data_IF_259120819344
#
_entry.id   IF_259120819344
#
_cell.length_a   1.000
_cell.length_b   1.000
_cell.length_c   1.000
_cell.angle_alpha   90.00
_cell.angle_beta   90.00
_cell.angle_gamma   90.00
#
_symmetry.space_group_name_H-M   'P 1'
#
loop_
_entity.id
_entity.type
_entity.pdbx_description
1 polymer ?
#
# COMPACT_ATOMS: atom_id res chain seq x y z
N UNK A 1 3.01 -9.08 -17.28
CA UNK A 1 3.88 -9.84 -18.13
C UNK A 1 5.55 -8.59 -17.83
N UNK A 2 6.32 -9.39 -17.72
CA UNK A 2 7.25 -9.00 -17.74
C UNK A 2 8.94 -9.29 -18.41
N UNK A 3 9.29 -8.49 -19.84
CA UNK A 3 9.91 -9.27 -20.62
C UNK A 3 11.49 -8.47 -20.50
N UNK A 4 12.55 -9.00 -20.31
CA UNK A 4 13.85 -8.96 -20.45
C UNK A 4 14.69 -9.40 -21.84
N UNK A 5 15.71 -8.91 -22.34
CA UNK A 5 16.83 -9.67 -22.89
C UNK A 5 17.81 -9.76 -22.76
N UNK A 6 18.44 -10.12 -21.13
CA UNK A 6 19.31 -9.48 -20.49
C UNK A 6 19.30 -11.75 -20.27
N UNK A 7 20.71 -11.67 -19.86
CA UNK A 7 20.95 -13.04 -19.82
C UNK A 7 20.96 -13.16 -18.12
N UNK A 8 20.08 -14.16 -17.78
CA UNK A 8 19.80 -15.01 -16.86
C UNK A 8 19.33 -16.19 -16.31
N UNK A 9 19.44 -16.99 -15.47
CA UNK A 9 18.93 -18.42 -15.17
C UNK A 9 17.41 -18.13 -14.75
N UNK A 10 16.56 -19.57 -14.84
CA UNK A 10 15.46 -19.64 -14.15
C UNK A 10 15.34 -19.49 -12.64
N UNK A 11 16.61 -19.74 -11.81
CA UNK A 11 16.58 -19.86 -10.76
C UNK A 11 16.79 -18.39 -9.85
N UNK A 12 17.61 -17.76 -10.34
CA UNK A 12 17.36 -15.58 -10.65
C UNK A 12 16.74 -14.87 -10.95
N UNK A 13 15.77 -15.18 -11.79
CA UNK A 13 14.31 -15.11 -12.62
C UNK A 13 13.51 -15.06 -11.13
N UNK A 14 13.70 -16.00 -10.50
CA UNK A 14 12.40 -16.37 -9.81
C UNK A 14 12.98 -15.77 -8.36
N UNK A 15 13.64 -15.40 -8.19
CA UNK A 15 14.43 -15.10 -6.78
C UNK A 15 13.97 -13.28 -6.98
N UNK A 16 14.57 -12.89 -8.67
CA UNK A 16 14.48 -11.31 -8.61
C UNK A 16 12.64 -11.09 -8.69
N UNK A 17 11.91 -11.97 -9.17
CA UNK A 17 10.98 -11.47 -9.42
C UNK A 17 10.17 -11.74 -8.02
N UNK A 18 10.28 -12.73 -7.27
CA UNK A 18 9.71 -12.78 -5.81
C UNK A 18 9.74 -11.91 -4.83
N UNK A 19 11.52 -11.15 -5.18
CA UNK A 19 11.67 -9.75 -4.30
C UNK A 19 10.70 -8.53 -4.34
N UNK A 20 11.03 -8.54 -6.13
CA UNK A 20 10.15 -7.02 -6.32
C UNK A 20 7.96 -7.13 -6.14
N UNK A 21 7.96 -8.53 -6.12
CA UNK A 21 6.82 -8.92 -6.00
C UNK A 21 5.93 -8.96 -4.50
N UNK A 22 7.25 -9.11 -3.59
CA UNK A 22 7.01 -9.00 -2.25
C UNK A 22 7.31 -7.12 -1.54
N UNK A 23 7.31 -6.55 -2.63
CA UNK A 23 7.69 -4.90 -2.22
C UNK A 23 6.22 -4.50 -3.92
N UNK A 24 5.59 -4.79 -4.18
CA UNK A 24 4.84 -4.24 -5.29
C UNK A 24 3.50 -4.99 -5.36
N UNK A 25 3.27 -5.81 -5.62
CA UNK A 25 1.69 -6.55 -6.06
C UNK A 25 1.30 -7.66 -4.32
N UNK A 26 2.10 -7.95 -3.75
CA UNK A 26 1.95 -8.52 -2.41
C UNK A 26 1.32 -7.24 -1.48
N UNK A 27 1.94 -5.95 -1.87
CA UNK A 27 1.18 -5.06 -0.61
C UNK A 27 0.42 -4.01 -1.63
N UNK A 28 -0.80 -4.39 -2.27
CA UNK A 28 -1.71 -3.64 -2.88
C UNK A 28 -2.90 -4.48 -2.34
N UNK A 29 -3.89 -3.33 -2.24
CA UNK A 29 -5.15 -4.22 -1.37
C UNK A 29 -6.30 -3.44 -2.20
N UNK A 30 -7.48 -3.98 -3.11
CA UNK A 30 -8.46 -3.43 -3.93
C UNK A 30 -9.87 -3.21 -2.74
N UNK A 31 -10.51 -4.50 -2.99
CA UNK A 31 -11.43 -5.00 -2.47
C UNK A 31 -11.07 -6.02 -0.71
N UNK A 32 -10.38 -6.49 -0.66
CA UNK A 32 -9.39 -7.54 0.28
C UNK A 32 -9.45 -8.74 -0.14
N UNK A 33 -10.17 -9.37 -0.98
CA UNK A 33 -10.01 -10.91 -2.06
C UNK A 33 -8.87 -10.75 -2.38
N UNK A 34 -8.64 -12.54 -2.42
CA UNK A 34 -7.28 -12.87 -2.93
C UNK A 34 -7.59 -13.04 -4.86
N UNK A 35 -7.48 -12.98 -5.71
CA UNK A 35 -7.51 -13.40 -6.91
C UNK A 35 -7.17 -15.11 -7.09
N UNK A 36 -8.17 -15.68 -7.84
CA UNK A 36 -7.58 -17.16 -7.64
C UNK A 36 -6.15 -17.88 -8.76
N UNK A 37 -6.47 -16.43 -9.94
CA UNK A 37 -6.31 -16.60 -11.24
C UNK A 37 -5.13 -15.84 -12.04
N UNK A 38 -4.61 -14.95 -11.24
CA UNK A 38 -3.47 -13.43 -11.28
C UNK A 38 -2.48 -14.21 -11.21
N UNK A 39 -1.68 -13.82 -12.60
CA UNK A 39 -0.74 -14.36 -12.53
C UNK A 39 0.93 -13.29 -13.01
N UNK A 40 1.76 -13.24 -12.35
CA UNK A 40 3.08 -12.06 -12.82
C UNK A 40 4.04 -12.99 -13.37
N UNK A 41 4.66 -12.51 -14.35
CA UNK A 41 5.61 -13.62 -15.06
C UNK A 41 6.19 -12.60 -15.47
N UNK A 42 7.82 -13.27 -15.44
CA UNK A 42 9.20 -12.61 -15.58
C UNK A 42 9.56 -14.07 -16.51
N UNK A 43 10.47 -12.83 -17.84
CA UNK A 43 10.63 -13.80 -18.89
C UNK A 43 12.32 -13.19 -19.42
N UNK A 44 12.77 -13.86 -19.57
CA UNK A 44 14.27 -13.55 -20.14
C UNK A 44 14.80 -14.38 -21.72
N UNK A 45 15.21 -13.82 -22.75
CA UNK A 45 15.13 -14.20 -24.09
C UNK A 45 16.88 -14.16 -24.08
N UNK A 46 17.28 -13.08 -23.32
CA UNK A 46 19.10 -13.55 -23.35
C UNK A 46 19.63 -12.83 -24.81
N UNK A 47 18.68 -12.52 -25.45
CA UNK A 47 18.64 -11.78 -26.90
C UNK A 47 20.12 -10.44 -26.83
N UNK A 48 20.23 -9.53 -25.63
CA UNK A 48 21.25 -8.55 -25.48
C UNK A 48 22.50 -9.42 -25.33
N UNK A 49 22.70 -10.66 -24.66
CA UNK A 49 24.20 -10.78 -23.78
C UNK A 49 24.55 -10.77 -22.95
N UNK A 50 23.61 -9.55 -22.04
CA UNK A 50 24.36 -8.91 -20.83
C UNK A 50 24.35 -9.61 -19.93
N UNK A 51 24.97 -9.81 -18.93
CA UNK A 51 24.48 -10.82 -17.74
C UNK A 51 24.27 -10.07 -16.90
N UNK A 52 22.80 -10.49 -16.47
CA UNK A 52 22.49 -9.90 -15.27
C UNK A 52 22.88 -10.35 -13.91
N UNK A 53 23.68 -11.55 -14.04
CA UNK A 53 23.95 -12.13 -12.56
C UNK A 53 25.68 -12.29 -12.71
N UNK A 54 26.23 -11.72 -11.66
CA UNK A 54 27.63 -12.05 -11.61
C UNK A 54 27.88 -12.40 -10.20
N UNK A 55 29.01 -13.47 -10.54
CA UNK A 55 29.41 -14.10 -8.91
C UNK A 55 28.36 -14.72 -7.96
N UNK A 56 26.84 -15.18 -8.82
CA UNK A 56 26.27 -15.64 -8.14
C UNK A 56 24.70 -14.51 -7.47
N UNK A 57 25.06 -13.44 -7.80
CA UNK A 57 24.04 -12.04 -7.35
C UNK A 57 23.54 -11.41 -8.23
N UNK A 58 22.19 -11.23 -8.28
CA UNK A 58 21.42 -10.83 -9.23
C UNK A 58 21.85 -8.97 -9.22
N UNK A 59 22.61 -8.31 -10.42
CA UNK A 59 22.72 -7.11 -10.34
C UNK A 59 21.91 -6.24 -9.51
N UNK A 60 22.12 -5.64 -8.66
CA UNK A 60 21.68 -4.46 -8.18
C UNK A 60 20.50 -3.72 -8.88
N UNK A 61 21.37 -3.14 -9.99
CA UNK A 61 20.62 -1.56 -10.90
C UNK A 61 19.46 -2.79 -11.62
N UNK A 62 19.69 -3.98 -11.79
CA UNK A 62 18.53 -4.25 -12.26
C UNK A 62 17.66 -5.18 -11.67
N UNK A 63 17.55 -5.12 -10.23
CA UNK A 63 16.85 -5.87 -9.15
C UNK A 63 15.94 -4.49 -9.33
N UNK A 64 16.84 -2.93 -8.91
CA UNK A 64 15.80 -2.02 -8.36
C UNK A 64 15.58 -1.25 -9.47
N UNK A 65 15.41 -1.55 -10.61
CA UNK A 65 14.34 -1.37 -12.16
C UNK A 65 13.43 -1.83 -12.42
N UNK A 66 13.57 -3.17 -11.88
CA UNK A 66 12.21 -4.44 -11.70
C UNK A 66 11.47 -4.10 -10.77
N UNK A 67 11.62 -3.45 -9.56
CA UNK A 67 11.16 -4.00 -8.39
C UNK A 67 10.60 -2.21 -8.18
N UNK A 68 10.84 -1.14 -9.11
CA UNK A 68 10.16 0.17 -9.30
C UNK A 68 9.31 0.20 -10.39
N UNK A 69 9.73 -1.12 -11.50
CA UNK A 69 8.20 -1.44 -12.35
C UNK A 69 7.37 -1.97 -12.00
N UNK A 70 7.71 -2.81 -10.80
CA UNK A 70 6.78 -4.05 -10.42
C UNK A 70 5.40 -3.19 -9.40
N UNK A 71 6.16 -1.81 -8.72
CA UNK A 71 5.53 -0.96 -8.01
C UNK A 71 4.96 0.10 -9.02
N UNK A 72 5.35 0.85 -10.05
CA UNK A 72 4.27 1.45 -10.76
C UNK A 72 3.15 0.61 -11.15
N UNK A 73 3.61 -0.51 -11.77
CA UNK A 73 2.43 -1.25 -12.21
C UNK A 73 1.11 -1.96 -11.18
N UNK A 74 1.37 -1.97 -9.87
CA UNK A 74 0.94 -2.50 -8.82
C UNK A 74 -0.07 -0.83 -8.10
N UNK A 75 1.11 0.40 -8.46
CA UNK A 75 0.25 1.69 -8.23
C UNK A 75 -0.85 1.98 -9.47
N UNK A 76 -0.34 1.79 -10.61
CA UNK A 76 -2.16 1.29 -11.29
C UNK A 76 -2.84 0.79 -11.52
N UNK A 77 -2.79 -0.66 -10.78
CA UNK A 77 -3.58 -1.50 -10.82
C UNK A 77 -4.77 -0.93 -9.31
N UNK A 78 -4.26 0.05 -8.42
CA UNK A 78 -5.12 -0.16 -7.30
C UNK A 78 -5.93 1.29 -8.09
N UNK A 79 -5.08 1.97 -8.56
CA UNK A 79 -5.85 3.62 -9.21
C UNK A 79 -6.94 2.80 -9.84
N UNK A 80 -6.36 1.75 -10.61
CA UNK A 80 -8.27 0.60 -11.58
C UNK A 80 -8.84 0.01 -10.90
N UNK A 81 -8.77 -0.26 -10.40
CA UNK A 81 -9.78 -0.60 -8.37
C UNK A 81 -11.50 -0.21 -8.88
N UNK A 82 -12.46 -1.22 -8.81
CA UNK A 82 -13.47 -0.72 -9.28
C UNK A 82 -14.32 0.20 -8.09
N UNK A 83 -15.02 1.11 -8.53
CA UNK A 83 -15.34 2.25 -8.36
C UNK A 83 -14.71 3.30 -7.65
N UNK A 84 -13.20 2.84 -7.52
CA UNK A 84 -12.00 3.72 -6.58
C UNK A 84 -12.14 5.51 -7.30
N UNK A 85 -12.06 6.24 -6.17
CA UNK A 85 -11.90 7.62 -6.91
C UNK A 85 -10.25 8.35 -6.59
N UNK A 86 -9.84 7.54 -5.16
CA UNK A 86 -8.65 8.40 -4.70
C UNK A 86 -7.43 6.74 -4.19
N UNK A 87 -6.24 6.95 -4.18
CA UNK A 87 -5.60 6.12 -4.08
C UNK A 87 -4.82 6.19 -2.29
N UNK A 88 -4.72 5.41 -1.75
CA UNK A 88 -4.09 5.80 -0.26
C UNK A 88 -2.43 5.26 -0.59
N UNK A 89 -1.70 5.52 0.07
CA UNK A 89 -0.42 5.20 0.06
C UNK A 89 -0.34 5.06 1.70
N UNK A 90 0.41 3.87 2.43
CA UNK A 90 0.41 3.86 3.59
C UNK A 90 1.91 3.13 3.92
N UNK A 91 2.48 4.50 4.58
CA UNK A 91 3.97 4.19 5.01
C UNK A 91 4.08 3.88 6.53
N UNK A 92 5.22 2.73 6.70
CA UNK A 92 4.85 2.56 8.18
C UNK A 92 6.65 2.68 8.04
N UNK A 93 7.11 2.94 9.24
CA UNK A 93 8.41 3.66 9.76
C UNK A 93 8.62 2.85 10.96
N UNK A 94 9.47 2.87 11.20
CA UNK A 94 9.82 2.45 12.85
C UNK A 94 9.72 1.27 13.17
N UNK A 95 9.42 0.02 12.34
CA UNK A 95 8.41 -1.00 12.75
C UNK A 95 10.00 -1.81 13.85
N UNK A 96 9.42 -3.12 14.56
CA UNK A 96 10.12 -3.74 14.99
C UNK A 96 11.26 -4.47 13.96
N UNK A 97 10.75 -4.85 12.82
CA UNK A 97 11.04 -5.01 11.38
C UNK A 97 10.04 -5.08 10.45
N UNK A 98 10.89 -5.46 9.38
CA UNK A 98 10.00 -5.54 8.05
C UNK A 98 8.80 -6.57 7.85
N UNK A 99 8.21 -7.56 8.69
CA UNK A 99 7.52 -8.21 8.65
C UNK A 99 6.45 -7.51 9.45
N UNK A 100 6.10 -7.47 10.27
CA UNK A 100 5.73 -6.13 11.08
C UNK A 100 5.03 -5.04 10.31
N UNK A 101 6.47 -4.35 9.63
CA UNK A 101 5.66 -2.92 9.48
C UNK A 101 5.11 -3.41 8.21
N UNK A 102 5.06 -3.96 7.07
CA UNK A 102 4.16 -5.10 6.51
C UNK A 102 2.55 -5.47 7.26
N UNK A 103 2.51 -6.02 8.17
CA UNK A 103 1.29 -6.23 8.57
C UNK A 103 0.45 -4.30 8.92
N UNK A 104 1.23 -3.63 9.27
CA UNK A 104 0.75 -2.87 10.21
C UNK A 104 -0.07 -1.80 8.54
N UNK A 105 1.21 -1.80 7.64
CA UNK A 105 0.74 -0.72 6.22
C UNK A 105 -0.72 -1.79 5.42
N UNK A 106 -0.41 -3.46 5.61
CA UNK A 106 -1.58 -3.40 5.11
C UNK A 106 -2.96 -3.32 5.53
N UNK A 107 -2.85 -3.81 6.99
CA UNK A 107 -4.18 -3.36 7.98
C UNK A 107 -4.70 -1.96 7.91
N UNK A 108 -4.30 -0.94 7.22
CA UNK A 108 -4.25 0.72 6.89
C UNK A 108 -5.16 -0.03 5.76
N UNK A 109 -4.81 -0.11 4.54
CA UNK A 109 -5.20 -0.10 3.04
C UNK A 109 -6.37 -1.13 3.54
N UNK A 110 -6.42 -1.90 4.50
CA UNK A 110 -7.55 -2.79 3.90
C UNK A 110 -8.48 -3.26 5.04
N UNK A 111 -8.78 -1.62 6.02
CA UNK A 111 -9.62 -0.97 6.79
C UNK A 111 -10.64 -0.86 5.71
N UNK A 112 -12.03 -1.39 6.43
CA UNK A 112 -13.02 -0.84 5.53
C UNK A 112 -13.28 0.58 5.68
N UNK A 113 -13.22 0.95 6.99
CA UNK A 113 -13.60 1.83 8.07
C UNK A 113 -12.48 3.42 7.33
N UNK A 114 -11.46 3.13 7.36
CA UNK A 114 -10.12 4.16 6.65
C UNK A 114 -10.41 3.85 5.35
N UNK A 115 -10.35 3.05 4.52
CA UNK A 115 -11.21 3.84 2.96
C UNK A 115 -12.22 4.36 2.80
N UNK A 116 -13.49 4.10 3.98
CA UNK A 116 -14.58 4.85 3.60
C UNK A 116 -14.38 6.16 4.36
N UNK A 117 -13.48 6.56 5.22
CA UNK A 117 -13.19 7.66 5.60
C UNK A 117 -12.46 8.42 4.52
N UNK A 118 -11.25 8.18 3.63
CA UNK A 118 -11.08 8.54 2.70
C UNK A 118 -11.88 9.30 1.29
N UNK A 119 -12.94 8.04 1.40
CA UNK A 119 -13.91 8.61 0.22
C UNK A 119 -14.54 9.75 1.10
N UNK A 120 -14.88 9.84 2.15
CA UNK A 120 -15.60 10.78 2.70
C UNK A 120 -14.71 12.11 2.71
N UNK A 121 -13.56 12.39 2.81
CA UNK A 121 -12.57 13.10 2.84
C UNK A 121 -12.29 13.65 4.37
N UNK A 122 -12.50 12.78 5.40
CA UNK A 122 -12.75 12.30 6.86
C UNK A 122 -10.85 12.11 7.51
N UNK A 123 -10.18 13.00 7.69
CA UNK A 123 -8.62 12.46 8.27
C UNK A 123 -8.73 11.99 9.59
N UNK A 124 -9.47 10.29 9.28
CA UNK A 124 -9.94 9.77 10.79
C UNK A 124 -8.71 9.30 11.11
N UNK A 125 -7.86 9.88 12.19
CA UNK A 125 -6.42 9.05 12.71
C UNK A 125 -7.14 7.98 13.68
N UNK A 126 -8.39 7.94 14.41
CA UNK A 126 -8.77 7.13 15.18
C UNK A 126 -8.72 5.59 14.19
N UNK A 127 -8.87 5.72 13.15
CA UNK A 127 -9.50 4.55 11.97
C UNK A 127 -7.99 3.84 12.23
N UNK A 128 -7.13 4.73 11.62
CA UNK A 128 -5.59 4.43 11.27
C UNK A 128 -5.24 3.76 12.36
N UNK A 129 -5.52 4.56 13.80
CA UNK A 129 -4.68 3.92 15.01
C UNK A 129 -5.41 3.00 15.46
N UNK A 130 -6.98 2.41 15.21
CA UNK A 130 -7.72 0.82 15.19
C UNK A 130 -6.61 0.22 14.18
N UNK A 131 -6.64 0.35 12.95
CA UNK A 131 -6.33 -0.43 11.69
C UNK A 131 -4.99 -1.04 12.17
N UNK A 132 -4.15 -0.41 12.41
CA UNK A 132 -2.22 -0.67 12.95
C UNK A 132 -2.82 -0.93 14.31
N UNK A 133 -3.40 -0.73 15.63
CA UNK A 133 -3.79 -1.65 16.48
C UNK A 133 -4.30 -3.45 16.39
N UNK A 134 -4.92 -3.64 15.26
CA UNK A 134 -5.34 -5.07 14.92
C UNK A 134 -4.16 -5.92 14.23
N UNK A 135 -3.66 -4.76 13.37
CA UNK A 135 -2.46 -5.50 12.50
C UNK A 135 -1.94 -6.84 12.90
N UNK A 136 -1.42 -6.58 14.08
CA UNK A 136 -0.13 -7.92 15.15
C UNK A 136 1.07 -7.59 14.86
N UNK A 137 0.87 -5.92 14.82
CA UNK A 137 2.90 -5.47 14.94
C UNK A 137 2.77 -4.91 16.29
N UNK A 138 4.01 -5.00 16.54
CA UNK A 138 3.76 -3.84 18.22
C UNK A 138 3.84 -2.66 17.84
N UNK A 139 2.48 -2.08 18.41
CA UNK A 139 2.18 -0.92 18.16
C UNK A 139 1.66 -0.37 19.58
N UNK A 140 2.39 0.87 19.89
CA UNK A 140 2.06 2.05 21.38
C UNK A 140 1.34 2.95 20.66
N UNK A 141 -0.36 3.59 21.76
CA UNK A 141 -0.56 4.61 21.47
C UNK A 141 -0.06 5.76 22.03
N UNK A 142 0.83 5.44 22.94
CA UNK A 142 1.79 7.18 23.54
C UNK A 142 2.72 7.13 23.05
N UNK A 143 3.52 6.09 21.89
CA UNK A 143 4.94 6.82 21.06
C UNK A 143 4.33 6.74 19.50
N UNK A 144 3.30 6.57 19.29
CA UNK A 144 3.44 6.47 17.59
C UNK A 144 2.89 7.56 17.37
N UNK A 145 3.58 7.96 15.87
CA UNK A 145 3.56 9.19 15.01
C UNK A 145 2.56 9.04 13.83
N UNK A 146 1.63 9.90 13.42
CA UNK A 146 0.78 9.53 12.40
C UNK A 146 0.49 11.44 11.92
N UNK A 147 1.13 11.29 10.25
CA UNK A 147 0.81 12.12 9.35
C UNK A 147 -0.52 11.70 8.17
N UNK A 148 -0.90 12.30 7.51
CA UNK A 148 -1.58 12.59 6.66
C UNK A 148 -0.85 13.48 5.57
N UNK A 149 -0.40 13.17 4.40
CA UNK A 149 0.37 13.97 3.38
C UNK A 149 -0.33 13.69 1.58
N UNK A 150 0.55 14.44 1.08
CA UNK A 150 -0.11 14.88 -0.30
C UNK A 150 1.29 14.92 -1.03
N UNK A 151 1.17 15.38 -2.39
CA UNK A 151 2.82 15.64 -2.97
C UNK A 151 3.16 17.06 -2.68
N UNK A 152 2.08 18.14 -2.00
CA UNK A 152 2.24 19.52 -1.86
C UNK A 152 2.24 20.11 -0.30
N UNK A 153 1.79 19.29 0.67
CA UNK A 153 1.40 19.36 2.13
C UNK A 153 1.40 18.24 2.92
N UNK A 154 2.19 18.07 4.09
CA UNK A 154 2.38 17.15 5.12
C UNK A 154 2.01 17.69 5.98
N UNK A 155 0.52 17.02 7.21
CA UNK A 155 0.33 17.43 8.55
C UNK A 155 0.25 16.12 9.82
N UNK A 156 1.05 16.84 10.44
CA UNK A 156 0.71 15.38 11.52
C UNK A 156 -0.20 15.48 12.06
N UNK A 157 -1.17 14.48 12.76
CA UNK A 157 -2.46 14.35 13.08
C UNK A 157 -2.37 13.67 14.53
N UNK A 158 -1.03 13.08 14.81
CA UNK A 158 -0.95 12.57 16.12
C UNK A 158 0.63 11.94 16.51
N UNK A 159 1.14 13.08 17.31
CA UNK A 159 2.67 12.60 17.40
C UNK A 159 3.23 12.70 19.09
N UNK A 160 4.23 11.71 18.82
CA UNK A 160 4.82 10.82 20.03
C UNK A 160 3.38 10.26 21.05
N UNK A 161 2.17 9.96 20.66
CA UNK A 161 0.97 9.69 20.91
C UNK A 161 0.03 11.00 21.62
N UNK A 162 0.40 12.14 21.40
CA UNK A 162 -0.43 12.91 21.40
C UNK A 162 -1.00 13.64 19.80
N UNK A 163 -2.88 13.95 20.32
CA UNK A 163 -3.69 14.35 19.42
C UNK A 163 -2.91 15.65 18.89
N UNK A 164 -2.89 15.91 17.71
CA UNK A 164 -3.01 17.08 17.19
C UNK A 164 -3.90 17.75 16.67
N UNK A 165 -4.80 16.78 15.38
CA UNK A 165 -5.61 17.26 14.54
C UNK A 165 -6.98 16.83 15.52
N UNK A 166 -7.54 17.86 15.64
CA UNK A 166 -9.03 17.67 16.75
C UNK A 166 -9.84 18.85 16.18
N UNK A 167 -11.17 19.36 16.60
CA UNK A 167 -11.92 20.35 16.00
C UNK A 167 -11.27 22.26 16.73
N UNK A 168 -11.13 22.37 15.67
CA UNK A 168 -10.86 24.04 15.57
C UNK A 168 -9.29 24.25 15.18
N UNK A 169 -8.20 22.93 15.56
CA UNK A 169 -6.78 22.76 15.19
C UNK A 169 -6.73 23.26 13.55
N UNK A 170 -5.96 24.12 13.18
CA UNK A 170 -4.85 24.05 11.92
C UNK A 170 -4.65 22.77 11.21
N UNK A 171 -3.85 21.76 12.06
CA UNK A 171 -3.44 20.46 11.37
C UNK A 171 -5.11 19.96 10.80
N UNK A 172 -6.16 19.61 11.32
CA UNK A 172 -7.66 19.39 11.19
C UNK A 172 -8.23 19.67 9.96
N UNK A 173 -7.37 21.12 9.70
CA UNK A 173 -8.28 21.93 8.61
C UNK A 173 -7.18 21.78 7.30
N UNK A 174 -5.93 21.56 7.82
CA UNK A 174 -5.24 21.10 6.28
C UNK A 174 -5.08 19.90 6.25
N UNK A 175 -5.42 18.46 7.06
CA UNK A 175 -5.45 17.07 6.73
C UNK A 175 -6.68 16.88 6.26
N UNK A 176 -8.13 17.88 6.07
CA UNK A 176 -9.50 18.14 5.66
C UNK A 176 -9.08 18.19 3.95
N UNK A 177 -8.03 19.28 3.81
CA UNK A 177 -7.53 19.70 2.50
C UNK A 177 -6.77 18.63 1.62
N UNK A 178 -6.17 18.01 2.58
CA UNK A 178 -5.10 16.69 1.81
C UNK A 178 -5.96 15.69 1.65
N UNK A 179 -7.19 15.23 1.93
CA UNK A 179 -8.12 14.60 1.64
C UNK A 179 -9.07 14.54 0.90
N UNK A 180 -9.11 15.85 0.34
CA UNK A 180 -9.88 16.16 -1.24
C UNK A 180 -9.07 15.57 -2.20
N UNK A 181 -8.00 15.89 -2.17
CA UNK A 181 -7.16 14.88 -3.45
C UNK A 181 -7.75 13.60 -3.97
N UNK A 182 -6.88 13.21 -4.94
CA UNK A 182 -6.86 12.21 -5.71
C UNK A 182 -5.77 10.70 -4.90
N UNK A 183 -4.70 11.73 -4.46
CA UNK A 183 -4.29 10.54 -3.69
C UNK A 183 -3.31 10.79 -2.31
N UNK A 184 -3.84 9.94 -1.23
CA UNK A 184 -3.70 10.21 0.15
C UNK A 184 -2.33 9.40 1.02
N UNK A 185 -1.47 9.75 1.31
CA UNK A 185 -0.08 9.42 1.66
C UNK A 185 -0.87 9.07 3.15
N UNK A 186 -0.30 8.23 4.09
CA UNK A 186 -0.61 7.96 5.40
C UNK A 186 0.65 7.85 5.85
N UNK A 187 1.57 8.25 6.78
CA UNK A 187 3.17 8.36 7.41
C UNK A 187 2.71 7.82 8.77
N UNK A 188 3.62 6.94 9.38
CA UNK A 188 3.15 5.77 10.33
C UNK A 188 4.83 5.74 10.81
N UNK A 189 4.76 6.37 12.14
CA UNK A 189 6.04 5.90 13.06
C UNK A 189 5.89 4.86 13.93
N UNK A 190 6.01 4.03 14.26
CA UNK A 190 6.07 3.23 15.02
C UNK A 190 6.83 3.40 16.55
N UNK A 191 7.53 3.56 16.01
CA UNK A 191 9.00 4.20 17.37
C UNK A 191 9.62 2.80 18.15
N UNK A 192 9.40 1.49 17.34
CA UNK A 192 10.07 0.67 17.75
C UNK A 192 11.26 -0.37 17.34
N UNK A 193 11.60 0.34 16.16
CA UNK A 193 12.75 -0.33 15.57
C UNK A 193 13.39 0.22 14.16
N UNK A 194 13.52 -0.03 13.26
CA UNK A 194 14.09 0.10 11.97
C UNK A 194 13.34 -0.34 10.50
N UNK A 195 12.27 -1.41 10.74
CA UNK A 195 11.31 -1.52 10.22
C UNK A 195 10.22 -0.72 9.17
N UNK A 196 10.86 -1.35 7.65
CA UNK A 196 9.64 0.07 7.04
C UNK A 196 9.16 -1.36 6.07
N UNK A 197 7.61 -0.32 5.30
CA UNK A 197 7.07 -1.20 4.78
C UNK A 197 6.02 -0.06 3.98
N UNK A 198 5.86 -0.17 2.57
CA UNK A 198 4.75 0.61 2.04
C UNK A 198 3.82 -0.50 1.50
N UNK A 199 2.19 -0.46 1.42
CA UNK A 199 1.64 -0.28 0.70
C UNK A 199 0.01 0.78 0.20
N UNK A 200 -0.73 -0.24 -0.72
CA UNK A 200 -1.73 0.97 -1.50
C UNK A 200 -2.62 -0.04 -1.66
N UNK A 201 -3.56 1.06 -1.95
CA UNK A 201 -5.07 0.61 -2.00
C UNK A 201 -5.90 1.85 -2.60
N UNK A 202 -7.03 1.55 -2.88
CA UNK A 202 -7.89 2.52 -3.11
C UNK A 202 -9.23 2.78 -1.92
N UNK A 203 -9.82 4.05 -2.27
CA UNK A 203 -11.11 4.44 -0.94
C UNK A 203 -11.88 3.49 -1.26
N UNK A 204 -13.29 2.82 -0.68
CA UNK A 204 -14.40 2.52 -0.18
C UNK A 204 -15.56 3.13 -1.14
N UNK A 205 -15.69 3.29 -2.30
CA UNK A 205 -16.66 4.03 -2.31
C UNK A 205 -18.04 3.06 -2.32
N UNK A 206 -19.33 3.99 -2.75
CA UNK A 206 -20.54 3.39 -2.93
C UNK A 206 -20.67 2.25 -4.20
N UNK A 207 -19.84 2.72 -5.22
CA UNK A 207 -19.77 1.93 -6.29
C UNK A 207 -19.89 0.39 -6.01
N UNK A 208 -18.28 -0.14 -5.16
CA UNK A 208 -18.10 -1.39 -5.22
C UNK A 208 -19.07 -1.68 -3.80
N UNK A 209 -19.39 -1.39 -2.97
CA UNK A 209 -20.54 -2.05 -1.93
C UNK A 209 -22.00 -2.26 -2.67
N UNK A 210 -22.09 -1.80 -3.87
CA UNK A 210 -23.43 -2.16 -4.61
C UNK A 210 -22.80 -2.55 -5.78
N UNK A 211 -22.33 -2.76 -5.90
CA UNK A 211 -21.71 -4.33 -7.20
C UNK A 211 -21.81 -5.20 -6.72
N UNK A 212 -21.21 -6.02 -5.21
CA UNK A 212 -20.93 -7.05 -4.71
C UNK A 212 -22.55 -7.24 -3.62
N UNK A 213 -23.02 -6.54 -3.62
CA UNK A 213 -24.93 -6.83 -3.05
C UNK A 213 -25.11 -8.02 -4.21
N UNK A 214 -25.64 -9.06 -3.97
CA UNK A 214 -26.44 -9.97 -4.76
C UNK A 214 -27.30 -9.82 -4.97
N UNK A 215 -27.35 -9.88 -6.50
CA UNK A 215 -28.62 -9.54 -7.25
C UNK A 215 -29.44 -10.05 -6.59
N UNK A 216 -30.83 -9.74 -6.22
CA UNK A 216 -32.02 -10.01 -5.67
C UNK A 216 -32.97 -11.08 -6.52
N UNK A 217 -32.24 -12.10 -6.48
CA UNK A 217 -33.56 -12.85 -7.57
C UNK A 217 -34.63 -12.35 -7.25
N UNK A 218 -35.10 -12.08 -8.31
CA UNK A 218 -36.83 -11.47 -8.45
C UNK A 218 -37.55 -13.18 -7.97
N UNK A 219 -38.36 -13.35 -7.36
CA UNK A 219 -39.02 -14.33 -7.35
C UNK A 219 -39.76 -14.38 -8.96
N UNK A 220 -39.47 -15.68 -9.50
CA UNK A 220 -40.03 -15.90 -10.69
C UNK A 220 -41.52 -16.46 -9.78
N UNK A 221 -42.13 -15.61 -10.69
CA UNK A 221 -44.28 -16.14 -10.58
C UNK A 221 -44.51 -17.25 -11.62
#
# INVERSE_FOLDING_TARGET
FIVTDGVMESKYINKALKKAANKSFNMIVVDGDESTNDTCLLMANKASGVNIVNDGEIDPNFQEALEYLCIDLAKKMVKDGEGASKVIEANIYGAKNIDEARLAAKAIVTSPLFKSAVFGGDPNWGRIVSAIGYSGADVSADTVTIAIANKQDEVDLVKDGEILAFEGTDNLLRAEKIMLGEEVIVNVDLNKGDGEATAWGCDLSLSLIHISEPTRRTPIS
#
